data_IF_740150992328
#
_entry.id   IF_740150992328
#
_cell.length_a   1.000
_cell.length_b   1.000
_cell.length_c   1.000
_cell.angle_alpha   90.00
_cell.angle_beta   90.00
_cell.angle_gamma   90.00
#
_symmetry.space_group_name_H-M   'P 1'
#
loop_
_entity.id
_entity.type
_entity.pdbx_description
1 polymer ?
#
# COMPACT_ATOMS: atom_id res chain seq x y z
N UNK A 1 26.69 -70.65 -46.38
CA UNK A 1 27.11 -69.02 -45.96
C UNK A 1 26.22 -67.91 -46.75
N UNK A 2 25.95 -67.14 -45.76
CA UNK A 2 25.20 -65.72 -45.71
C UNK A 2 24.27 -65.33 -46.80
N UNK A 3 22.84 -64.92 -46.79
CA UNK A 3 22.29 -63.19 -46.82
C UNK A 3 21.66 -63.33 -47.97
N UNK A 4 20.77 -63.04 -47.74
CA UNK A 4 19.63 -62.66 -47.03
C UNK A 4 18.37 -62.44 -47.94
N UNK A 5 16.98 -62.46 -47.14
CA UNK A 5 15.94 -62.03 -47.36
C UNK A 5 15.39 -61.00 -48.20
N UNK A 6 14.43 -60.87 -49.18
CA UNK A 6 13.95 -59.99 -49.46
C UNK A 6 12.27 -60.21 -50.11
N UNK A 7 11.45 -59.98 -49.14
CA UNK A 7 10.09 -60.08 -49.75
C UNK A 7 8.71 -59.28 -49.05
N UNK A 8 8.33 -58.54 -49.95
CA UNK A 8 7.45 -58.02 -49.61
C UNK A 8 7.03 -57.24 -48.31
N UNK A 9 6.76 -55.76 -48.25
CA UNK A 9 5.20 -55.05 -48.19
C UNK A 9 5.69 -53.62 -48.70
N UNK A 10 5.00 -53.63 -49.83
CA UNK A 10 4.66 -51.72 -50.38
C UNK A 10 3.36 -51.47 -50.09
N UNK A 11 3.54 -50.19 -49.26
CA UNK A 11 2.17 -49.69 -50.05
C UNK A 11 1.37 -48.55 -49.71
N UNK A 12 2.22 -48.41 -47.97
CA UNK A 12 0.50 -47.32 -47.77
C UNK A 12 1.07 -46.61 -46.23
N UNK A 13 2.23 -46.07 -46.06
CA UNK A 13 3.04 -45.18 -45.10
C UNK A 13 3.47 -43.92 -45.79
N UNK A 14 3.50 -43.42 -47.25
CA UNK A 14 3.93 -41.99 -48.01
C UNK A 14 2.80 -40.91 -48.01
N UNK A 15 1.53 -41.30 -47.46
CA UNK A 15 0.50 -40.24 -48.10
C UNK A 15 -0.20 -39.63 -46.66
N UNK A 16 0.21 -39.81 -45.42
CA UNK A 16 -0.23 -38.48 -44.38
C UNK A 16 0.82 -37.30 -44.19
N UNK A 17 2.15 -37.02 -44.74
CA UNK A 17 3.02 -36.54 -43.84
C UNK A 17 2.83 -35.05 -44.74
N UNK A 18 1.87 -35.02 -45.78
CA UNK A 18 2.10 -33.17 -46.43
C UNK A 18 0.52 -32.71 -45.63
N UNK A 19 -0.26 -32.28 -45.03
CA UNK A 19 -1.28 -31.21 -43.80
C UNK A 19 -0.98 -31.36 -43.08
N UNK A 20 -0.40 -30.93 -42.37
CA UNK A 20 -0.42 -30.33 -40.85
C UNK A 20 0.55 -29.30 -40.63
N UNK A 21 0.91 -28.48 -41.68
CA UNK A 21 1.39 -27.15 -41.75
C UNK A 21 0.42 -26.10 -40.97
N UNK A 22 -0.46 -26.50 -40.24
CA UNK A 22 -1.06 -24.88 -39.61
C UNK A 22 -0.50 -24.08 -39.23
N UNK A 23 -0.21 -23.03 -40.11
CA UNK A 23 0.55 -21.63 -39.64
C UNK A 23 -0.27 -21.38 -38.37
N UNK A 24 0.11 -21.55 -37.18
CA UNK A 24 -0.36 -20.95 -36.00
C UNK A 24 -0.18 -19.65 -36.34
N UNK A 25 -0.74 -18.35 -36.64
CA UNK A 25 -0.50 -17.35 -36.69
C UNK A 25 -1.62 -17.09 -35.48
N UNK A 26 0.32 -16.47 -34.72
CA UNK A 26 0.12 -16.15 -33.16
C UNK A 26 -0.76 -14.96 -33.56
N UNK A 27 -2.06 -14.71 -33.52
CA UNK A 27 -2.47 -13.20 -33.80
C UNK A 27 -1.87 -12.50 -32.55
N UNK A 28 -0.97 -11.86 -32.11
CA UNK A 28 -0.37 -10.80 -31.76
C UNK A 28 -1.62 -10.18 -31.41
N UNK A 29 -2.49 -10.67 -29.91
CA UNK A 29 -3.20 -9.66 -29.27
C UNK A 29 -2.83 -8.44 -29.01
N UNK A 30 -3.57 -7.23 -29.33
CA UNK A 30 -2.86 -5.93 -29.13
C UNK A 30 -3.21 -5.92 -27.40
N UNK A 31 -2.00 -6.27 -26.75
CA UNK A 31 -1.93 -6.36 -25.13
C UNK A 31 -1.96 -4.15 -25.27
N UNK A 32 -2.91 -3.63 -25.17
CA UNK A 32 -3.16 -2.33 -24.55
C UNK A 32 -2.49 -2.45 -23.44
N UNK A 33 -0.75 -1.88 -23.69
CA UNK A 33 -0.11 -1.26 -22.54
C UNK A 33 -0.94 -0.02 -21.58
N UNK A 34 -1.40 -0.58 -20.38
CA UNK A 34 -1.71 0.48 -19.11
C UNK A 34 -0.69 1.00 -18.55
N UNK A 35 -0.87 2.55 -18.65
CA UNK A 35 -0.49 3.59 -18.19
C UNK A 35 -1.28 3.63 -17.13
N UNK A 36 -0.59 3.31 -15.87
CA UNK A 36 -1.38 3.80 -14.50
C UNK A 36 -0.80 5.96 -14.01
N UNK A 37 -1.19 6.55 -14.04
CA UNK A 37 -1.04 8.19 -14.08
C UNK A 37 -1.40 8.59 -13.00
N UNK A 38 -1.27 9.76 -11.88
CA UNK A 38 -1.78 10.40 -11.21
C UNK A 38 -2.05 11.55 -11.56
N UNK A 39 -2.67 12.46 -11.14
CA UNK A 39 -3.13 14.05 -11.63
C UNK A 39 -1.77 14.95 -11.57
N UNK A 40 -1.35 15.25 -12.59
CA UNK A 40 -0.24 16.29 -11.83
C UNK A 40 1.08 14.86 -12.58
N UNK A 41 1.20 14.04 -12.78
CA UNK A 41 2.08 13.18 -13.21
C UNK A 41 2.15 13.13 -14.62
N UNK A 42 3.27 12.56 -14.67
CA UNK A 42 3.73 12.07 -16.17
C UNK A 42 4.72 11.05 -16.43
N UNK A 43 4.42 10.43 -17.98
CA UNK A 43 5.30 9.63 -18.21
C UNK A 43 6.40 9.77 -19.77
N UNK A 44 7.41 9.72 -19.77
CA UNK A 44 8.11 9.50 -20.66
C UNK A 44 8.00 8.18 -21.62
N UNK A 45 7.50 8.21 -22.88
CA UNK A 45 7.50 7.00 -23.94
C UNK A 45 8.57 7.18 -24.87
N UNK A 46 8.93 5.80 -25.54
CA UNK A 46 9.67 5.98 -26.28
C UNK A 46 10.02 5.50 -27.94
N UNK A 47 9.74 5.70 -28.95
CA UNK A 47 8.96 5.07 -30.32
C UNK A 47 10.49 5.11 -31.41
N UNK A 48 10.41 4.82 -32.16
CA UNK A 48 10.94 4.73 -33.54
C UNK A 48 10.48 5.48 -34.33
N UNK A 49 11.27 6.54 -34.91
CA UNK A 49 10.43 7.28 -36.16
C UNK A 49 8.78 7.92 -36.30
N UNK A 50 8.49 8.20 -34.90
CA UNK A 50 7.04 8.86 -34.92
C UNK A 50 6.39 9.34 -35.42
N UNK A 51 5.36 9.33 -36.32
CA UNK A 51 5.06 10.03 -37.19
C UNK A 51 3.36 10.64 -37.29
N UNK A 52 2.84 9.85 -36.05
CA UNK A 52 1.58 10.23 -35.85
C UNK A 52 0.88 9.72 -33.95
N UNK A 53 0.63 11.22 -33.54
CA UNK A 53 0.30 10.62 -32.30
C UNK A 53 -1.65 11.19 -32.04
N UNK A 54 -2.27 10.03 -31.68
CA UNK A 54 -3.74 10.44 -31.36
C UNK A 54 -4.26 10.10 -30.15
N UNK A 55 -5.04 11.55 -29.68
CA UNK A 55 -5.35 10.86 -28.01
C UNK A 55 -7.08 11.14 -27.83
N UNK A 56 -7.50 10.22 -27.65
CA UNK A 56 -8.98 10.39 -27.95
C UNK A 56 -9.66 11.45 -26.89
N UNK A 57 -9.19 11.35 -25.57
CA UNK A 57 -9.76 12.39 -24.24
C UNK A 57 -8.80 13.35 -24.43
N UNK A 58 -8.52 14.36 -24.67
CA UNK A 58 -7.59 15.60 -23.99
C UNK A 58 -7.94 15.66 -22.47
N UNK A 59 -9.35 16.14 -22.15
CA UNK A 59 -9.49 16.48 -21.04
C UNK A 59 -9.00 15.43 -19.72
N UNK A 60 -8.72 14.20 -19.77
CA UNK A 60 -8.28 13.63 -19.54
C UNK A 60 -6.88 13.63 -18.85
N UNK A 61 -6.66 13.47 -20.10
CA UNK A 61 -5.16 13.75 -19.98
C UNK A 61 -4.15 14.00 -21.34
N UNK A 62 -2.89 14.76 -21.46
CA UNK A 62 -2.45 15.41 -22.52
C UNK A 62 -0.98 14.56 -22.97
N UNK A 63 -0.70 15.51 -24.36
CA UNK A 63 0.58 14.33 -24.46
C UNK A 63 0.80 15.42 -25.45
N UNK A 64 3.05 15.61 -25.28
CA UNK A 64 3.56 16.33 -25.87
C UNK A 64 5.06 15.46 -26.56
N UNK A 65 4.70 15.91 -27.50
CA UNK A 65 5.56 15.34 -28.50
C UNK A 65 7.22 15.95 -28.46
N UNK A 66 8.27 15.60 -27.70
CA UNK A 66 9.36 15.83 -27.21
C UNK A 66 10.12 16.29 -28.76
N UNK A 67 10.21 14.86 -29.16
CA UNK A 67 11.16 14.55 -30.45
C UNK A 67 10.12 13.35 -31.43
N UNK A 68 10.75 13.03 -32.47
CA UNK A 68 10.36 11.72 -33.34
C UNK A 68 10.32 10.38 -32.28
N UNK A 69 11.38 10.34 -30.97
CA UNK A 69 11.28 9.58 -30.46
C UNK A 69 10.74 9.58 -29.39
N UNK A 70 10.68 10.33 -28.70
CA UNK A 70 9.83 10.74 -27.38
C UNK A 70 8.25 11.75 -27.22
N UNK A 71 7.85 10.82 -26.46
CA UNK A 71 6.51 11.20 -26.50
C UNK A 71 6.32 11.41 -24.83
N UNK A 72 5.47 12.99 -24.55
CA UNK A 72 5.44 12.64 -23.00
C UNK A 72 4.26 13.05 -22.67
N UNK A 73 3.32 12.06 -21.70
CA UNK A 73 1.82 11.95 -21.48
C UNK A 73 1.91 12.42 -20.18
N UNK A 74 0.81 13.00 -20.05
CA UNK A 74 0.41 13.98 -18.61
C UNK A 74 -0.82 13.44 -18.15
N UNK A 75 -0.83 13.59 -17.32
CA UNK A 75 -2.25 13.28 -16.30
C UNK A 75 -2.52 14.20 -15.75
N UNK A 76 -4.33 14.83 -16.49
CA UNK A 76 -4.86 16.19 -15.80
C UNK A 76 -5.97 15.82 -14.79
N UNK A 77 -6.81 15.29 -15.46
CA UNK A 77 -8.06 14.63 -15.11
C UNK A 77 -8.35 13.35 -14.37
N UNK A 78 -8.68 12.60 -13.69
CA UNK A 78 -9.19 11.30 -13.34
C UNK A 78 -9.96 11.20 -14.30
N UNK A 79 -9.89 9.99 -14.70
CA UNK A 79 -10.94 8.98 -15.76
C UNK A 79 -9.42 7.92 -16.29
N UNK A 80 -10.44 7.73 -17.83
CA UNK A 80 -9.62 6.42 -18.63
C UNK A 80 -9.89 7.34 -19.80
N UNK A 81 -8.55 6.90 -20.65
CA UNK A 81 -8.37 7.22 -22.37
C UNK A 81 -7.31 6.95 -22.50
N UNK A 82 -7.95 6.47 -23.91
CA UNK A 82 -6.53 5.92 -24.87
C UNK A 82 -5.80 7.18 -25.59
N UNK A 83 -4.68 6.59 -25.70
CA UNK A 83 -3.53 6.60 -26.94
C UNK A 83 -2.94 5.60 -27.79
N UNK A 84 -3.25 6.48 -28.94
CA UNK A 84 -2.63 5.52 -30.40
C UNK A 84 -1.36 6.18 -30.69
N UNK A 85 -0.44 5.88 -31.14
CA UNK A 85 0.41 5.97 -31.62
C UNK A 85 1.03 5.32 -32.69
N UNK A 86 1.80 6.24 -34.00
CA UNK A 86 2.39 5.42 -34.89
C UNK A 86 3.77 5.58 -34.79
N UNK A 87 4.48 4.64 -35.07
CA UNK A 87 6.30 4.43 -35.81
C UNK A 87 6.47 3.78 -36.39
N UNK A 88 7.68 3.49 -37.23
CA UNK A 88 7.67 2.90 -37.93
C UNK A 88 8.01 1.34 -37.55
N UNK A 89 7.71 0.74 -36.28
CA UNK A 89 7.12 -0.61 -36.12
C UNK A 89 5.34 -0.93 -36.22
N UNK A 90 4.71 0.12 -36.18
CA UNK A 90 3.46 0.02 -36.98
C UNK A 90 2.68 0.95 -35.65
N UNK A 91 1.47 0.44 -35.27
CA UNK A 91 0.57 0.90 -34.44
C UNK A 91 0.44 0.71 -32.89
N UNK A 92 0.82 1.27 -32.08
CA UNK A 92 0.53 1.10 -30.59
C UNK A 92 -0.18 1.97 -29.85
N UNK A 93 -1.02 0.87 -28.83
CA UNK A 93 -2.43 1.03 -28.04
C UNK A 93 -1.88 1.75 -26.40
N UNK A 94 -2.28 2.54 -26.07
CA UNK A 94 -1.84 2.76 -24.23
C UNK A 94 -3.24 2.83 -24.02
N UNK A 95 -4.09 2.07 -23.00
CA UNK A 95 -4.63 2.52 -22.01
C UNK A 95 -4.41 3.33 -20.90
N UNK A 96 -4.53 4.93 -20.66
CA UNK A 96 -4.19 6.14 -19.84
C UNK A 96 -5.31 5.82 -18.95
N UNK A 97 -5.24 5.44 -17.76
CA UNK A 97 -5.88 5.10 -16.62
C UNK A 97 -5.31 6.28 -15.49
N UNK A 98 -5.89 7.44 -15.93
CA UNK A 98 -5.13 8.53 -14.54
C UNK A 98 -6.47 8.25 -13.06
N UNK A 99 -5.86 7.69 -12.19
CA UNK A 99 -6.84 7.74 -11.05
C UNK A 99 -6.21 8.80 -10.03
N UNK A 100 -7.14 9.30 -9.35
CA UNK A 100 -7.57 10.29 -8.40
C UNK A 100 -6.51 9.26 -6.94
N UNK A 101 -5.84 10.02 -6.60
CA UNK A 101 -5.33 10.21 -5.20
C UNK A 101 -6.54 9.47 -4.01
N UNK A 102 -6.50 8.62 -3.30
CA UNK A 102 -7.25 8.05 -2.36
C UNK A 102 -7.50 9.66 -1.90
N UNK A 103 -8.98 9.56 -1.71
CA UNK A 103 -9.29 10.59 -0.94
C UNK A 103 -9.60 10.29 0.58
N UNK A 104 -9.28 11.51 1.35
CA UNK A 104 -9.60 11.38 3.11
C UNK A 104 -11.06 10.43 3.22
N UNK A 105 -11.55 10.87 2.62
CA UNK A 105 -13.20 10.31 2.78
C UNK A 105 -13.08 8.82 2.13
N UNK A 106 -12.78 8.48 1.35
CA UNK A 106 -12.29 7.07 1.16
C UNK A 106 -11.68 6.19 2.42
N UNK A 107 -10.68 6.66 2.84
CA UNK A 107 -9.68 6.41 3.74
C UNK A 107 -10.46 6.42 5.27
N UNK A 108 -11.14 7.20 5.44
CA UNK A 108 -12.22 7.12 6.60
C UNK A 108 -13.05 6.13 6.72
N UNK A 109 -13.49 5.80 5.67
CA UNK A 109 -14.71 5.00 5.77
C UNK A 109 -14.11 3.32 5.84
N UNK A 110 -12.53 2.72 4.98
CA UNK A 110 -11.71 2.02 5.51
C UNK A 110 -11.37 2.10 6.97
N UNK A 111 -11.07 3.04 7.74
CA UNK A 111 -10.66 3.49 8.59
C UNK A 111 -11.47 2.96 9.65
N UNK A 112 -12.51 3.36 9.46
CA UNK A 112 -13.96 2.85 10.50
C UNK A 112 -14.15 1.25 10.24
N UNK A 113 -14.07 0.92 9.36
CA UNK A 113 -14.08 -1.05 9.65
C UNK A 113 -13.02 -1.67 10.47
N UNK A 114 -11.75 -1.00 9.82
CA UNK A 114 -10.45 -1.66 10.23
C UNK A 114 -10.47 -1.46 12.19
N UNK A 115 -10.65 0.03 12.26
CA UNK A 115 -10.38 0.32 13.79
C UNK A 115 -11.60 -0.04 14.85
N UNK A 116 -11.15 -0.35 16.46
CA UNK A 116 -12.16 -0.67 17.18
C UNK A 116 -13.01 0.40 17.63
N UNK A 117 -14.23 -0.21 17.63
CA UNK A 117 -15.40 1.32 18.09
C UNK A 117 -15.29 2.14 18.94
N UNK A 118 -14.30 2.27 19.90
CA UNK A 118 -13.49 3.10 20.66
C UNK A 118 -12.77 3.99 19.55
N UNK A 119 -12.48 4.38 18.38
CA UNK A 119 -12.14 5.33 18.04
C UNK A 119 -12.91 5.70 16.84
N UNK A 120 -13.19 7.11 16.88
CA UNK A 120 -13.69 7.77 15.20
C UNK A 120 -12.29 8.29 14.29
N UNK A 121 -12.91 8.25 13.28
CA UNK A 121 -11.92 8.91 12.63
C UNK A 121 -12.77 9.75 11.57
N UNK A 122 -12.20 10.93 11.44
CA UNK A 122 -12.73 12.46 10.71
C UNK A 122 -11.39 12.84 9.87
N UNK A 123 -12.00 12.88 8.07
CA UNK A 123 -11.40 13.82 7.37
C UNK A 123 -11.28 15.50 7.75
N UNK A 124 -10.32 15.91 8.22
CA UNK A 124 -10.11 17.52 8.31
C UNK A 124 -10.00 17.86 6.78
N UNK A 125 -9.02 17.43 6.02
CA UNK A 125 -9.04 17.66 4.63
C UNK A 125 -8.87 16.73 3.80
N UNK A 126 -8.83 16.84 2.44
CA UNK A 126 -7.84 15.62 1.13
C UNK A 126 -6.77 14.84 1.88
N UNK A 127 -6.01 15.52 2.69
CA UNK A 127 -4.99 14.67 2.97
C UNK A 127 -4.12 14.74 4.63
N UNK A 128 -5.18 15.42 5.24
CA UNK A 128 -5.16 15.53 6.74
C UNK A 128 -6.27 14.44 7.09
N UNK A 129 -6.38 13.07 8.05
CA UNK A 129 -7.23 12.49 8.56
C UNK A 129 -7.26 12.64 10.40
N UNK A 130 -8.47 12.84 10.82
CA UNK A 130 -7.99 12.80 12.09
C UNK A 130 -8.78 11.47 13.31
N UNK A 131 -8.05 11.17 13.76
CA UNK A 131 -8.53 9.86 14.78
C UNK A 131 -8.35 10.51 16.33
N UNK A 132 -9.55 9.97 16.72
CA UNK A 132 -9.89 10.62 17.89
C UNK A 132 -10.72 9.52 18.82
N UNK A 133 -10.45 9.61 20.10
CA UNK A 133 -10.98 8.23 20.88
C UNK A 133 -10.45 8.16 22.42
N UNK A 134 -10.96 6.82 22.69
CA UNK A 134 -10.45 6.80 24.12
C UNK A 134 -10.35 5.30 24.14
N UNK A 135 -9.43 4.72 24.15
CA UNK A 135 -8.92 3.12 24.45
C UNK A 135 -8.01 2.81 25.46
N UNK A 136 -8.61 1.89 25.79
CA UNK A 136 -8.78 1.03 27.51
C UNK A 136 -7.24 0.71 27.74
N UNK A 137 -6.05 0.31 26.62
CA UNK A 137 -4.48 0.26 27.17
C UNK A 137 -3.87 0.96 25.88
N UNK A 138 -2.45 1.17 26.47
CA UNK A 138 -1.42 1.94 25.71
C UNK A 138 -1.47 0.81 24.49
N UNK A 139 -1.32 -0.64 24.98
CA UNK A 139 -1.09 -1.27 23.78
C UNK A 139 -2.18 -1.10 22.53
N UNK A 140 -3.22 -0.87 22.85
CA UNK A 140 -4.34 -0.89 22.04
C UNK A 140 -3.97 0.59 21.25
N UNK A 141 -4.37 1.36 21.81
CA UNK A 141 -3.82 2.80 21.01
C UNK A 141 -2.64 2.77 20.07
N UNK A 142 -1.57 1.78 20.66
CA UNK A 142 -0.49 1.53 19.51
C UNK A 142 -0.99 1.36 18.62
N UNK A 143 -1.76 -0.01 18.40
CA UNK A 143 -1.86 -1.20 17.52
C UNK A 143 -2.75 0.01 16.57
N UNK A 144 -3.87 0.35 17.13
CA UNK A 144 -4.38 1.79 16.18
C UNK A 144 -3.93 2.87 15.20
N UNK A 145 -3.10 3.21 15.73
CA UNK A 145 -2.42 3.96 15.38
C UNK A 145 -1.26 4.09 14.27
N UNK A 146 -0.76 2.38 14.75
CA UNK A 146 -0.19 1.74 13.54
C UNK A 146 -0.69 1.19 12.14
N UNK A 147 -1.95 1.25 12.34
CA UNK A 147 -2.87 0.07 11.63
C UNK A 147 -3.26 1.85 10.56
N UNK A 148 -3.93 2.93 11.27
CA UNK A 148 -3.77 4.43 10.75
C UNK A 148 -3.04 4.39 10.06
N UNK A 149 -1.64 4.83 10.49
CA UNK A 149 -0.18 5.04 9.49
C UNK A 149 -0.15 4.10 8.19
N UNK A 150 -0.48 2.72 8.61
CA UNK A 150 -0.24 1.75 7.28
C UNK A 150 -1.30 1.53 6.58
N UNK A 151 -2.62 2.17 6.38
CA UNK A 151 -3.39 2.02 5.60
C UNK A 151 -3.67 3.76 4.84
N UNK A 152 -2.90 4.77 5.98
CA UNK A 152 -3.33 6.19 5.37
C UNK A 152 -2.39 6.58 4.57
N UNK A 153 -1.02 5.47 4.23
CA UNK A 153 0.11 5.95 3.39
C UNK A 153 0.91 7.31 3.15
N UNK A 154 0.37 8.41 2.05
CA UNK A 154 1.09 9.35 1.82
C UNK A 154 0.18 10.38 2.83
N UNK A 155 -1.38 10.01 3.09
CA UNK A 155 -1.88 11.07 3.90
C UNK A 155 -1.95 11.10 5.79
N UNK A 156 -1.85 12.40 6.15
CA UNK A 156 -1.16 12.80 7.25
C UNK A 156 -2.36 12.50 8.21
N UNK A 157 -1.55 11.15 9.39
CA UNK A 157 -3.18 11.22 10.52
C UNK A 157 -2.16 11.89 11.76
N UNK A 158 -2.95 12.36 11.97
CA UNK A 158 -2.87 13.74 13.55
C UNK A 158 -3.62 12.49 14.55
N UNK A 159 -3.11 12.02 15.72
CA UNK A 159 -3.80 11.48 16.50
C UNK A 159 -4.29 12.01 17.71
N UNK A 160 -5.35 12.28 18.09
CA UNK A 160 -5.42 12.66 19.44
C UNK A 160 -6.48 11.54 20.38
N UNK A 161 -5.64 10.35 20.37
CA UNK A 161 -6.34 9.28 21.18
C UNK A 161 -5.99 9.51 22.51
N UNK A 162 -6.65 9.58 23.64
CA UNK A 162 -6.57 8.67 25.13
C UNK A 162 -6.68 7.86 25.86
N UNK A 163 -6.10 7.37 26.74
CA UNK A 163 -6.12 6.07 26.96
C UNK A 163 -6.49 6.36 28.44
N UNK A 164 -7.65 5.45 28.74
CA UNK A 164 -8.24 4.90 29.88
C UNK A 164 -7.41 4.93 31.02
N UNK A 165 -7.41 5.56 31.92
CA UNK A 165 -6.47 5.45 33.51
C UNK A 165 -4.48 6.37 32.96
N UNK A 166 -4.63 6.85 32.14
CA UNK A 166 -3.40 7.55 31.60
C UNK A 166 -2.89 8.60 32.59
N UNK A 167 -4.08 9.12 33.46
CA UNK A 167 -4.07 10.01 35.04
C UNK A 167 -3.13 9.58 36.08
N UNK A 168 -3.14 8.00 35.32
CA UNK A 168 -2.00 7.46 36.46
C UNK A 168 -0.41 7.79 36.78
N UNK A 169 -0.13 8.63 37.95
CA UNK A 169 1.00 9.33 38.22
C UNK A 169 2.31 8.38 38.23
N UNK A 170 3.51 9.19 37.45
CA UNK A 170 4.54 8.27 37.76
C UNK A 170 4.68 8.09 39.45
N UNK A 171 4.52 8.65 40.20
CA UNK A 171 4.26 8.37 41.64
C UNK A 171 3.53 7.37 42.00
N UNK A 172 2.17 7.67 41.73
CA UNK A 172 1.28 6.32 42.03
C UNK A 172 1.70 5.10 41.22
N UNK A 173 1.75 4.84 40.22
CA UNK A 173 2.68 3.84 39.22
C UNK A 173 3.62 2.82 40.37
N UNK A 174 4.59 3.82 40.53
CA UNK A 174 6.11 3.07 41.34
C UNK A 174 5.09 2.97 42.58
N UNK A 175 4.55 3.79 43.44
CA UNK A 175 4.00 3.60 44.90
C UNK A 175 2.92 2.14 44.98
N UNK A 176 2.38 1.99 43.61
CA UNK A 176 1.95 0.32 43.28
C UNK A 176 2.50 -0.50 43.12
N UNK A 177 3.76 -0.28 42.43
CA UNK A 177 4.97 -1.36 42.78
C UNK A 177 5.76 -1.94 43.82
N UNK A 178 6.06 -0.52 44.80
CA UNK A 178 6.25 -0.93 45.87
C UNK A 178 5.38 -1.45 47.11
N UNK A 179 4.46 -1.18 46.76
CA UNK A 179 2.95 -2.11 47.60
C UNK A 179 3.53 -3.59 47.09
N UNK A 180 3.65 -4.19 46.14
CA UNK A 180 3.63 -5.58 45.92
C UNK A 180 4.91 -6.09 46.70
N UNK A 181 5.78 -5.15 46.07
CA UNK A 181 7.50 -5.45 46.97
C UNK A 181 7.82 -5.91 48.34
N UNK A 182 7.47 -4.89 49.12
CA UNK A 182 7.76 -4.63 50.28
C UNK A 182 6.33 -5.08 51.14
N UNK A 183 5.84 -5.61 50.65
CA UNK A 183 3.60 -5.83 51.81
C UNK A 183 3.87 -4.93 52.33
N UNK A 184 2.05 -4.85 53.36
CA UNK A 184 1.73 -4.48 53.90
C UNK A 184 1.92 -3.19 54.90
N UNK A 185 3.22 -3.67 55.66
CA UNK A 185 3.84 -3.15 56.72
C UNK A 185 4.63 -1.43 56.41
N UNK A 186 4.95 -1.50 54.90
CA UNK A 186 5.02 0.32 54.60
C UNK A 186 3.76 1.07 54.08
N UNK A 187 3.64 2.42 54.66
CA UNK A 187 2.81 3.22 54.06
C UNK A 187 3.49 3.87 52.92
N UNK A 188 2.87 3.81 51.94
CA UNK A 188 3.34 4.89 50.69
C UNK A 188 2.42 6.56 50.95
N UNK A 189 3.05 7.13 50.75
CA UNK A 189 2.56 8.56 50.33
C UNK A 189 2.94 9.16 49.07
N UNK A 190 1.78 9.54 48.27
CA UNK A 190 2.65 10.33 46.64
C UNK A 190 2.56 11.62 46.95
N UNK A 191 3.87 12.13 46.83
CA UNK A 191 3.67 13.77 46.99
C UNK A 191 3.96 14.45 45.36
N UNK A 192 3.20 15.02 45.01
CA UNK A 192 3.03 15.48 43.99
C UNK A 192 3.20 14.29 42.67
N UNK A 193 3.92 14.95 41.56
CA UNK A 193 3.78 13.57 40.39
C UNK A 193 4.80 13.26 40.19
N UNK A 194 5.96 12.74 40.96
CA UNK A 194 7.53 12.19 40.76
C UNK A 194 8.21 11.46 42.03
N UNK A 195 7.31 12.14 43.21
CA UNK A 195 7.89 11.25 44.69
C UNK A 195 7.15 10.69 45.09
N UNK A 196 7.66 9.37 46.20
CA UNK A 196 7.01 8.23 47.10
C UNK A 196 7.43 9.05 47.81
N UNK A 197 6.66 9.20 49.28
CA UNK A 197 7.41 8.93 50.53
C UNK A 197 7.10 7.24 51.07
N UNK A 198 8.49 6.62 51.05
CA UNK A 198 7.91 5.24 51.77
C UNK A 198 8.23 5.36 53.86
N UNK A 199 7.45 5.45 54.08
CA UNK A 199 7.15 4.96 55.64
C UNK A 199 7.10 3.59 56.13
N UNK A 200 8.01 3.01 57.00
CA UNK A 200 7.70 1.83 57.81
C UNK A 200 8.58 1.73 58.89
N UNK A 201 8.02 0.67 60.16
CA UNK A 201 9.33 0.14 61.13
C UNK A 201 10.37 -0.25 59.98
N UNK A 202 11.49 0.44 60.50
CA UNK A 202 13.01 -0.24 59.64
C UNK A 202 13.49 -1.14 61.20
N UNK A 203 13.87 -2.54 60.94
CA UNK A 203 14.41 -2.45 62.04
C UNK A 203 16.15 -2.42 62.34
N UNK A 204 16.27 -2.12 63.27
CA UNK A 204 17.59 -1.24 63.44
C UNK A 204 19.00 -2.32 62.66
N UNK A 205 18.84 -3.87 62.62
CA UNK A 205 19.49 -4.54 62.28
C UNK A 205 20.01 -4.71 60.82
N UNK A 206 19.27 -3.87 59.51
CA UNK A 206 19.95 -3.57 58.49
C UNK A 206 20.64 -2.27 57.84
N UNK A 207 21.31 -2.04 59.09
CA UNK A 207 22.36 -1.18 58.98
C UNK A 207 23.11 -0.86 59.24
N UNK A 208 23.96 -2.08 58.94
CA UNK A 208 25.11 -2.55 59.59
C UNK A 208 25.45 -3.47 58.06
N UNK A 209 25.52 -3.03 56.95
CA UNK A 209 26.84 -3.25 55.86
C UNK A 209 26.94 -2.35 54.57
#
# INVERSE_FOLDING_TARGET
MSRSLASCRNGFAWAILAVVLLTQAAGALLASEALVLVPGGSRLLLFKDMHRVVLVDPTVADVVVASRAELVVFGKTVGVTKLYVWDARGRHEYAINVQGRPSATLLVRRLSELLPACLSVKALDDRTILVSGVCASSVERERAVDIAKKVAGDVRVVDIVSVVGDEMTPAERVAGQLKLLFGPNYEYIIWGEKTVIVRGPMSADTMQD
#
